data_IF_452995185320
#
_entry.id   IF_452995185320
#
_cell.length_a   1.000
_cell.length_b   1.000
_cell.length_c   1.000
_cell.angle_alpha   90.00
_cell.angle_beta   90.00
_cell.angle_gamma   90.00
#
_symmetry.space_group_name_H-M   'P 1'
#
loop_
_entity.id
_entity.type
_entity.pdbx_description
1 polymer ?
#
# COMPACT_ATOMS: atom_id res chain seq x y z
N UNK A 1 25.35 8.56 12.26
CA UNK A 1 23.52 8.21 11.91
C UNK A 1 23.60 7.02 11.50
N UNK A 2 23.36 5.65 12.79
CA UNK A 2 23.17 4.10 11.93
C UNK A 2 22.22 4.28 10.83
N UNK A 3 22.40 3.81 10.04
CA UNK A 3 21.39 3.45 8.79
C UNK A 3 20.87 2.17 9.85
N UNK A 4 19.46 2.29 9.48
CA UNK A 4 18.91 1.12 9.81
C UNK A 4 18.45 0.17 9.18
N UNK A 5 18.08 -0.76 8.44
CA UNK A 5 17.40 -1.96 7.95
C UNK A 5 15.80 -1.47 7.27
N UNK A 6 15.29 0.26 7.56
CA UNK A 6 14.54 0.39 7.35
C UNK A 6 14.73 1.14 5.87
N UNK A 7 13.35 1.16 4.96
CA UNK A 7 13.20 2.21 3.80
C UNK A 7 13.94 3.28 4.06
N UNK A 8 14.54 3.91 2.96
CA UNK A 8 15.57 5.14 3.36
C UNK A 8 16.63 5.45 4.03
N UNK A 9 16.82 4.41 4.75
CA UNK A 9 17.84 4.00 6.56
C UNK A 9 17.60 5.17 7.59
N UNK A 10 16.44 5.36 7.41
CA UNK A 10 16.10 6.21 8.41
C UNK A 10 15.24 5.83 10.23
N UNK A 11 15.53 5.93 11.28
CA UNK A 11 15.41 5.28 12.23
C UNK A 11 14.00 5.64 12.35
N UNK A 12 12.84 4.49 12.94
CA UNK A 12 11.62 4.78 13.00
C UNK A 12 10.99 4.48 14.64
N UNK A 13 10.28 5.05 15.28
CA UNK A 13 9.36 4.77 16.50
C UNK A 13 7.96 4.28 16.43
N UNK A 14 7.55 2.91 17.08
CA UNK A 14 5.69 3.37 17.56
C UNK A 14 5.03 4.13 17.58
N UNK A 15 4.07 3.83 16.95
CA UNK A 15 2.89 5.43 17.24
C UNK A 15 1.81 3.98 17.91
N UNK A 16 1.55 4.69 19.42
CA UNK A 16 0.58 4.63 20.03
C UNK A 16 -1.12 5.19 20.05
N UNK A 17 -1.22 5.99 19.71
CA UNK A 17 -2.21 6.58 19.37
C UNK A 17 -2.75 7.65 18.05
N UNK A 18 -3.59 7.91 17.48
CA UNK A 18 -3.82 8.79 16.54
C UNK A 18 -4.26 7.95 14.82
N UNK A 19 -5.06 9.44 14.16
CA UNK A 19 -5.92 8.84 12.83
C UNK A 19 -5.65 8.08 12.28
N UNK A 20 -4.40 7.46 12.07
CA UNK A 20 -3.62 6.74 10.99
C UNK A 20 -3.96 5.37 11.63
N UNK A 21 -3.30 5.36 13.01
CA UNK A 21 -3.43 4.14 13.40
C UNK A 21 -4.64 3.37 13.43
N UNK A 22 -5.79 4.30 13.86
CA UNK A 22 -7.28 4.31 13.97
C UNK A 22 -7.38 3.44 13.10
N UNK A 23 -7.26 4.33 11.29
CA UNK A 23 -7.45 3.26 10.26
C UNK A 23 -6.78 2.18 9.82
N UNK A 24 -5.36 2.34 10.27
CA UNK A 24 -4.84 0.95 9.82
C UNK A 24 -5.70 -0.14 10.95
N UNK A 25 -6.06 0.13 11.97
CA UNK A 25 -6.57 -1.17 12.50
C UNK A 25 -8.15 -1.17 11.90
N UNK A 26 -8.62 -0.79 11.63
CA UNK A 26 -10.10 -0.70 11.09
C UNK A 26 -9.53 -1.55 9.68
N UNK A 27 -8.72 -1.18 9.23
CA UNK A 27 -8.12 -2.04 7.49
C UNK A 27 -7.73 -3.48 7.85
N UNK A 28 -6.65 -3.50 9.07
CA UNK A 28 -6.51 -5.18 9.89
C UNK A 28 -7.61 -6.01 10.04
N UNK A 29 -9.07 -5.33 10.63
CA UNK A 29 -10.09 -6.45 11.23
C UNK A 29 -10.92 -6.37 9.66
N UNK A 30 -11.11 -5.58 8.95
CA UNK A 30 -11.37 -6.04 7.35
C UNK A 30 -10.29 -6.88 6.57
N UNK A 31 -9.22 -6.39 6.77
CA UNK A 31 -8.28 -7.95 5.89
C UNK A 31 -8.46 -9.23 6.78
N UNK A 32 -8.92 -9.56 7.65
CA UNK A 32 -8.69 -10.66 8.61
C UNK A 32 -10.30 -11.33 7.78
N UNK A 33 -11.89 -10.58 7.76
CA UNK A 33 -12.51 -10.90 6.74
C UNK A 33 -12.25 -11.34 5.55
N UNK A 34 -11.87 -10.79 4.83
CA UNK A 34 -11.52 -11.02 3.50
C UNK A 34 -10.49 -12.23 3.21
N UNK A 35 -9.18 -12.43 4.37
CA UNK A 35 -8.79 -13.63 4.18
C UNK A 35 -9.57 -14.45 4.23
N UNK A 36 -10.76 -14.76 5.38
CA UNK A 36 -11.50 -16.00 5.44
C UNK A 36 -12.39 -15.77 3.53
N UNK A 37 -12.91 -15.01 3.41
CA UNK A 37 -13.49 -14.82 1.90
C UNK A 37 -12.43 -15.67 0.72
N UNK A 38 -11.28 -15.07 0.75
CA UNK A 38 -9.94 -15.89 0.15
C UNK A 38 -10.19 -16.81 0.15
N UNK A 39 -9.71 -17.20 1.35
CA UNK A 39 -9.41 -18.95 1.32
C UNK A 39 -11.10 -19.82 0.87
N UNK A 40 -11.75 -19.26 0.88
CA UNK A 40 -12.92 -20.53 0.40
C UNK A 40 -13.23 -19.90 -0.94
N UNK A 41 -12.82 -19.01 -1.14
CA UNK A 41 -12.52 -18.87 -2.63
C UNK A 41 -11.52 -19.83 -3.33
N UNK A 42 -10.21 -19.88 -2.99
CA UNK A 42 -8.92 -20.40 -3.24
C UNK A 42 -9.68 -22.55 -2.84
N UNK A 43 -10.03 -22.53 -2.31
CA UNK A 43 -10.67 -23.39 -2.15
C UNK A 43 -11.38 -24.63 -3.05
N UNK A 44 -12.30 -23.73 -3.61
CA UNK A 44 -13.30 -23.96 -4.81
C UNK A 44 -13.69 -22.83 -4.86
N UNK A 45 -12.95 -22.40 -6.48
CA UNK A 45 -13.00 -21.43 -7.10
C UNK A 45 -14.78 -21.72 -8.19
N UNK A 46 -15.27 -22.45 -8.00
CA UNK A 46 -16.43 -22.74 -8.86
C UNK A 46 -18.00 -22.47 -8.28
N UNK A 47 -17.43 -22.47 -6.94
CA UNK A 47 -18.73 -22.21 -5.85
C UNK A 47 -17.86 -20.65 -5.30
N UNK A 48 -17.12 -20.08 -5.59
CA UNK A 48 -16.84 -18.50 -5.26
C UNK A 48 -17.60 -17.27 -5.76
N UNK A 49 -18.34 -16.71 -5.31
CA UNK A 49 -19.40 -15.71 -5.55
C UNK A 49 -18.89 -14.29 -5.78
N UNK A 50 -17.65 -14.59 -5.38
CA UNK A 50 -16.90 -13.01 -5.58
C UNK A 50 -15.65 -12.78 -6.57
N UNK A 51 -16.33 -11.97 -7.38
CA UNK A 51 -16.00 -11.50 -8.49
C UNK A 51 -14.78 -10.83 -7.83
N UNK A 52 -14.41 -9.90 -7.07
CA UNK A 52 -12.98 -9.16 -6.26
C UNK A 52 -12.55 -10.29 -6.03
N UNK A 53 -12.56 -11.24 -5.10
CA UNK A 53 -11.97 -12.35 -4.63
C UNK A 53 -11.12 -13.07 -5.79
N UNK A 54 -11.77 -13.39 -6.68
CA UNK A 54 -11.39 -14.41 -8.10
C UNK A 54 -10.32 -13.50 -8.77
N UNK A 55 -10.55 -12.09 -8.72
CA UNK A 55 -9.61 -11.29 -9.34
C UNK A 55 -8.86 -11.06 -8.73
N UNK A 56 -8.52 -10.52 -7.50
CA UNK A 56 -7.45 -10.94 -6.24
C UNK A 56 -6.43 -12.11 -6.96
N UNK A 57 -7.41 -13.33 -6.49
CA UNK A 57 -6.84 -14.45 -6.42
C UNK A 57 -5.95 -14.84 -8.00
N UNK A 58 -6.22 -14.61 -9.03
CA UNK A 58 -5.87 -14.19 -9.95
C UNK A 58 -4.34 -13.37 -10.40
N UNK A 59 -4.62 -12.63 -9.64
CA UNK A 59 -3.22 -11.44 -9.52
C UNK A 59 -1.98 -12.25 -8.75
N UNK A 60 -2.08 -12.71 -7.72
CA UNK A 60 -1.89 -13.64 -6.90
C UNK A 60 -0.87 -14.49 -7.31
N UNK A 61 -2.19 -15.46 -8.00
CA UNK A 61 -1.83 -16.55 -8.49
C UNK A 61 -0.27 -16.53 -10.01
N UNK A 62 -0.48 -15.49 -10.77
CA UNK A 62 0.50 -14.86 -11.74
C UNK A 62 1.48 -14.71 -10.94
N UNK A 63 1.46 -14.07 -10.09
CA UNK A 63 2.87 -13.38 -9.48
C UNK A 63 3.66 -14.81 -8.46
N UNK A 64 3.09 -15.54 -8.09
CA UNK A 64 3.28 -17.07 -7.72
C UNK A 64 4.34 -17.62 -8.61
N UNK A 65 3.83 -17.55 -10.03
CA UNK A 65 4.79 -18.22 -10.96
C UNK A 65 5.79 -17.83 -11.17
N UNK A 66 6.26 -15.95 -10.80
CA UNK A 66 7.59 -15.57 -10.70
C UNK A 66 8.57 -15.30 -9.03
N UNK A 67 9.63 -15.39 -8.94
CA UNK A 67 10.81 -14.91 -8.24
C UNK A 67 11.04 -13.67 -8.39
N UNK A 68 11.55 -13.47 -6.78
CA UNK A 68 12.26 -12.22 -7.14
C UNK A 68 12.20 -10.93 -7.74
N UNK A 69 12.29 -9.80 -8.43
CA UNK A 69 12.33 -9.13 -8.76
C UNK A 69 10.53 -9.01 -9.43
N UNK A 70 10.68 -9.88 -10.48
CA UNK A 70 9.99 -10.61 -11.41
C UNK A 70 8.83 -10.29 -10.80
N UNK A 71 8.59 -11.07 -9.68
CA UNK A 71 6.92 -11.25 -8.68
C UNK A 71 6.33 -10.28 -8.04
N UNK A 72 7.59 -9.51 -7.62
CA UNK A 72 7.24 -8.00 -7.15
C UNK A 72 6.93 -6.92 -8.39
N UNK A 73 7.42 -7.18 -9.63
CA UNK A 73 6.72 -6.37 -10.39
C UNK A 73 5.25 -6.69 -11.36
N UNK A 74 5.25 -8.13 -10.93
CA UNK A 74 3.74 -8.30 -11.57
C UNK A 74 2.62 -8.14 -10.71
N UNK A 75 2.99 -8.08 -9.21
CA UNK A 75 1.95 -7.64 -8.88
C UNK A 75 1.29 -5.77 -8.84
N UNK A 76 2.85 -5.37 -8.89
CA UNK A 76 2.93 -3.74 -8.65
C UNK A 76 2.26 -3.40 -10.42
N UNK A 77 2.42 -4.03 -11.49
CA UNK A 77 2.09 -4.23 -12.78
C UNK A 77 0.44 -4.06 -12.76
N UNK A 78 -0.27 -5.83 -11.88
CA UNK A 78 -1.62 -6.08 -12.28
C UNK A 78 -2.52 -5.31 -11.61
N UNK A 79 -1.93 -4.31 -10.33
CA UNK A 79 -3.11 -3.67 -9.43
C UNK A 79 -2.82 -2.41 -10.11
N UNK A 80 -1.49 -1.62 -11.00
CA UNK A 80 -1.86 -0.38 -11.65
C UNK A 80 -2.67 -0.22 -12.47
N UNK A 81 -2.82 -1.46 -13.55
CA UNK A 81 -3.87 -1.70 -14.62
C UNK A 81 -5.07 -1.96 -13.80
N UNK A 82 -5.53 -2.64 -12.96
CA UNK A 82 -6.69 -3.05 -12.64
C UNK A 82 -7.62 -1.80 -12.36
N UNK A 83 -7.11 -1.65 -10.97
CA UNK A 83 -7.31 -0.34 -10.33
C UNK A 83 -7.50 1.13 -10.85
N UNK A 84 -8.68 2.06 -10.97
CA UNK A 84 -8.47 3.60 -11.60
C UNK A 84 -8.14 4.26 -10.30
N UNK A 85 -7.65 5.29 -11.30
CA UNK A 85 -6.86 6.15 -9.82
C UNK A 85 -8.43 7.53 -9.50
N UNK A 86 -8.93 7.05 -8.30
CA UNK A 86 -9.87 8.16 -8.14
C UNK A 86 -9.79 8.32 -6.90
N UNK A 87 -10.24 9.83 -6.15
CA UNK A 87 -9.87 10.12 -4.84
C UNK A 87 -11.34 10.26 -4.15
N UNK A 88 -11.19 9.42 -2.76
CA UNK A 88 -12.18 9.13 -1.98
C UNK A 88 -13.66 9.75 -1.61
N UNK A 89 -13.62 11.15 -2.04
CA UNK A 89 -14.17 12.18 -2.01
C UNK A 89 -15.06 12.08 -3.06
N UNK A 90 -14.34 11.83 -4.45
CA UNK A 90 -15.36 11.29 -5.67
C UNK A 90 -16.31 9.85 -5.35
N UNK A 91 -15.65 9.36 -5.05
CA UNK A 91 -16.07 7.57 -4.77
C UNK A 91 -17.07 7.37 -3.95
N UNK A 92 -16.46 7.96 -2.73
CA UNK A 92 -17.40 7.90 -1.14
C UNK A 92 -18.38 8.93 -0.80
N UNK A 93 -17.71 10.23 -0.97
CA UNK A 93 -18.15 11.44 -0.38
C UNK A 93 -17.30 11.80 0.78
N UNK A 94 -16.43 11.05 1.03
CA UNK A 94 -15.65 11.04 2.64
C UNK A 94 -14.52 11.76 1.83
N UNK A 95 -13.80 11.87 2.72
CA UNK A 95 -12.28 12.11 2.51
C UNK A 95 -11.29 11.17 3.27
N UNK A 96 -9.98 10.47 2.47
CA UNK A 96 -9.13 9.94 3.21
C UNK A 96 -10.01 8.47 3.88
N UNK A 97 -10.25 7.60 2.93
CA UNK A 97 -11.09 6.10 3.43
C UNK A 97 -10.45 4.92 3.10
N UNK A 98 -9.97 4.33 3.79
CA UNK A 98 -9.08 3.44 3.47
C UNK A 98 -9.36 2.28 3.07
N UNK A 99 -9.66 1.53 2.24
CA UNK A 99 -10.40 0.15 2.09
C UNK A 99 -9.54 -1.14 1.99
N UNK A 100 -9.38 -2.30 2.46
CA UNK A 100 -8.88 -3.31 2.21
C UNK A 100 -9.20 -3.90 0.71
N UNK A 101 -8.68 -4.95 -0.11
CA UNK A 101 -7.88 -4.64 -1.68
C UNK A 101 -9.40 -5.20 -2.19
N UNK A 102 -10.00 -6.30 -1.43
CA UNK A 102 -11.51 -6.62 -2.03
C UNK A 102 -12.83 -5.72 -2.02
N UNK A 103 -13.02 -4.51 -1.77
CA UNK A 103 -13.41 -4.07 -1.33
C UNK A 103 -13.24 -2.91 -2.59
N UNK A 104 -11.60 -2.19 -2.74
CA UNK A 104 -11.25 -1.64 -3.85
C UNK A 104 -11.33 -2.19 -5.27
N UNK A 105 -11.02 -3.93 -5.66
CA UNK A 105 -10.95 -4.51 -6.56
C UNK A 105 -13.06 -4.53 -7.00
N UNK A 106 -13.47 -4.63 -6.39
CA UNK A 106 -15.20 -4.20 -6.39
C UNK A 106 -15.26 -2.63 -7.34
N UNK A 107 -14.70 -2.36 -6.63
CA UNK A 107 -15.20 -0.81 -7.05
C UNK A 107 -14.39 -0.82 -8.04
N UNK A 108 -13.23 -0.89 -7.96
CA UNK A 108 -12.20 -0.95 -9.79
C UNK A 108 -11.92 0.44 -9.17
N UNK A 109 -11.86 0.97 -8.85
CA UNK A 109 -10.98 2.39 -8.41
C UNK A 109 -11.12 2.73 -6.92
N UNK A 110 -9.47 3.59 -6.58
CA UNK A 110 -9.41 4.15 -5.30
C UNK A 110 -8.25 5.09 -5.61
N UNK A 111 -7.69 5.89 -4.37
CA UNK A 111 -6.46 6.78 -4.38
C UNK A 111 -5.15 5.40 -4.06
N UNK A 112 -3.97 6.34 -3.16
CA UNK A 112 -2.71 6.04 -3.26
C UNK A 112 -2.47 5.08 -2.00
N UNK A 113 -3.33 4.86 -1.26
CA UNK A 113 -3.57 4.03 0.24
C UNK A 113 -4.25 3.06 -0.57
N UNK A 114 -5.38 2.94 -1.35
CA UNK A 114 -5.83 1.52 -1.61
C UNK A 114 -5.15 0.90 -2.89
N UNK A 115 -4.30 1.49 -3.28
CA UNK A 115 -3.55 0.46 -4.05
C UNK A 115 -2.12 0.28 -3.74
N UNK A 116 -1.98 1.13 -2.60
CA UNK A 116 -0.49 0.42 -1.60
C UNK A 116 -1.24 -0.72 -0.40
N UNK A 117 -2.30 -0.68 -0.16
CA UNK A 117 -2.78 -1.39 0.68
C UNK A 117 -3.11 -2.84 -0.40
N UNK A 118 -4.05 -2.95 -1.32
CA UNK A 118 -3.98 -3.68 -2.03
C UNK A 118 -2.48 -4.62 -2.80
N UNK A 119 -1.33 -3.78 -3.41
CA UNK A 119 0.09 -4.04 -3.38
C UNK A 119 0.47 -4.77 -2.49
N UNK A 120 0.36 -4.23 -1.04
CA UNK A 120 1.05 -5.10 0.06
C UNK A 120 0.53 -5.91 1.04
N UNK A 121 -0.66 -6.25 0.59
CA UNK A 121 -1.65 -7.56 0.91
C UNK A 121 -1.38 -8.68 -0.34
N UNK A 122 -1.85 -8.55 -1.39
CA UNK A 122 -1.04 -9.31 -2.90
C UNK A 122 0.30 -9.65 -3.10
N UNK A 123 1.22 -8.74 -2.09
CA UNK A 123 2.82 -9.21 -2.04
C UNK A 123 2.52 -10.57 -0.56
N UNK A 124 2.20 -10.58 0.04
CA UNK A 124 1.99 -11.45 1.07
C UNK A 124 1.58 -12.66 0.38
N UNK A 125 0.57 -12.26 0.18
CA UNK A 125 -0.46 -13.68 -0.41
C UNK A 125 0.65 -14.50 -1.53
N UNK A 126 1.33 -13.78 -2.46
CA UNK A 126 1.94 -14.30 -3.34
C UNK A 126 3.19 -14.47 -2.79
N UNK A 127 3.80 -14.83 -1.25
CA UNK A 127 4.71 -15.38 -0.90
C UNK A 127 5.92 -14.46 -0.59
N UNK A 128 5.70 -12.90 -0.68
CA UNK A 128 7.18 -12.07 -0.23
C UNK A 128 6.64 -12.16 1.25
N UNK A 129 8.28 -12.53 1.90
CA UNK A 129 8.17 -12.07 3.55
C UNK A 129 7.50 -10.87 3.87
N UNK A 130 6.40 -10.93 5.32
CA UNK A 130 5.94 -9.71 5.56
C UNK A 130 7.64 -8.95 6.61
N UNK A 131 8.31 -9.82 6.77
CA UNK A 131 9.64 -8.54 7.29
C UNK A 131 10.57 -7.77 6.41
N UNK A 132 9.98 -7.97 5.03
CA UNK A 132 10.45 -7.49 3.72
C UNK A 132 9.43 -6.29 3.05
N UNK A 133 8.97 -6.54 3.74
CA UNK A 133 7.17 -5.00 2.87
C UNK A 133 6.78 -4.29 4.14
N UNK A 134 7.01 -3.21 3.24
CA UNK A 134 6.07 -1.86 4.44
C UNK A 134 5.29 -1.12 3.07
N UNK A 135 4.33 -0.38 3.63
CA UNK A 135 3.61 0.87 3.12
C UNK A 135 4.03 2.12 3.88
N UNK A 136 4.29 2.87 3.38
CA UNK A 136 5.62 4.14 3.97
C UNK A 136 4.34 5.27 3.23
N UNK A 137 4.23 5.84 3.77
CA UNK A 137 2.94 7.22 3.76
C UNK A 137 4.62 8.44 3.97
N UNK A 138 4.46 8.83 2.73
CA UNK A 138 5.22 10.11 2.91
C UNK A 138 4.68 11.17 2.08
N UNK A 139 5.39 12.84 2.48
CA UNK A 139 5.32 13.91 1.50
C UNK A 139 6.48 13.28 0.41
N UNK A 140 5.42 13.54 -0.91
CA UNK A 140 5.62 14.39 -2.58
C UNK A 140 6.26 15.45 -2.68
N UNK A 141 7.27 15.81 -2.53
CA UNK A 141 7.70 17.28 -3.12
C UNK A 141 7.30 17.94 -4.39
N UNK A 142 7.24 16.63 -5.26
CA UNK A 142 7.44 17.29 -6.83
C UNK A 142 5.66 17.40 -6.98
N UNK A 143 5.03 16.57 -6.20
CA UNK A 143 3.04 16.99 -6.50
C UNK A 143 2.73 17.86 -4.99
N UNK A 144 3.54 18.13 -4.34
CA UNK A 144 2.92 18.45 -3.02
C UNK A 144 2.08 18.28 -2.23
N UNK A 145 2.21 16.88 -1.97
CA UNK A 145 1.06 16.25 -1.35
C UNK A 145 1.14 14.91 -0.63
N UNK A 146 0.49 14.58 0.58
CA UNK A 146 0.66 13.38 1.00
C UNK A 146 0.72 12.26 0.08
N UNK A 147 1.25 11.02 -0.18
CA UNK A 147 1.12 9.92 -0.96
C UNK A 147 1.76 8.90 0.14
N UNK A 148 1.30 7.89 -0.96
CA UNK A 148 1.09 6.15 -0.18
C UNK A 148 1.91 4.85 -0.88
N UNK A 149 2.81 4.85 -0.67
CA UNK A 149 3.48 3.91 -1.60
C UNK A 149 3.87 2.19 -0.62
N UNK A 150 4.03 0.81 -1.31
CA UNK A 150 4.39 -0.09 -0.95
C UNK A 150 6.07 0.04 -1.23
N UNK A 151 7.16 -0.49 -0.25
CA UNK A 151 8.26 -0.50 0.01
C UNK A 151 8.71 -2.54 -0.36
N UNK A 152 9.03 -2.76 -0.83
CA UNK A 152 9.26 -3.84 -0.81
C UNK A 152 10.56 -4.35 -0.94
N UNK A 153 11.56 -5.82 0.08
CA UNK A 153 12.68 -5.36 0.13
C UNK A 153 13.06 -6.76 -0.89
N UNK A 154 14.44 -6.44 -1.14
CA UNK A 154 14.55 -7.66 -2.71
C UNK A 154 16.43 -7.25 -2.49
N UNK A 155 17.29 -8.32 -2.15
CA UNK A 155 18.35 -8.79 -2.20
C UNK A 155 19.27 -6.92 -1.34
N UNK A 156 18.90 -6.94 -0.15
CA UNK A 156 18.90 -5.78 0.15
C UNK A 156 18.77 -4.50 0.36
N UNK A 157 17.98 -4.48 -1.31
CA UNK A 157 17.60 -2.85 -1.10
C UNK A 157 15.80 -2.56 -1.32
N UNK A 158 15.61 -1.76 -1.03
CA UNK A 158 14.29 -1.27 -0.77
C UNK A 158 13.82 -0.80 -2.32
N UNK A 159 12.71 -1.47 -3.11
CA UNK A 159 12.09 -1.36 -4.17
C UNK A 159 10.45 -0.53 -4.05
N UNK A 160 10.62 1.17 -4.50
CA UNK A 160 9.76 2.05 -4.32
C UNK A 160 8.31 1.13 -5.52
N UNK A 161 6.91 0.45 -5.24
CA UNK A 161 5.79 0.78 -5.80
C UNK A 161 4.90 1.26 -5.53
N UNK A 162 4.68 2.41 -6.88
CA UNK A 162 4.03 3.66 -6.80
C UNK A 162 3.10 3.36 -7.65
N UNK A 163 1.52 3.74 -7.48
CA UNK A 163 0.63 3.71 -8.15
C UNK A 163 0.47 4.58 -9.28
N UNK A 164 1.48 5.59 -9.40
CA UNK A 164 1.63 6.49 -10.39
C UNK A 164 2.80 6.50 -11.63
N UNK A 165 3.30 4.98 -10.81
CA UNK A 165 4.73 4.28 -12.10
C UNK A 165 4.65 2.70 -12.28
N UNK A 166 5.00 2.65 -13.00
CA UNK A 166 4.94 1.14 -13.48
C UNK A 166 6.79 0.56 -12.61
N UNK A 167 7.66 1.59 -12.95
CA UNK A 167 9.00 1.29 -12.65
C UNK A 167 9.31 1.01 -11.27
N UNK A 168 9.80 0.44 -10.73
CA UNK A 168 9.98 0.06 -9.58
C UNK A 168 11.55 0.74 -8.58
N UNK A 169 11.25 1.92 -8.40
CA UNK A 169 13.21 2.55 -8.45
C UNK A 169 13.61 2.36 -6.68
N UNK A 170 14.61 2.07 -6.52
CA UNK A 170 15.35 1.97 -5.19
C UNK A 170 14.82 3.24 -4.08
N UNK A 171 14.56 3.16 -2.92
CA UNK A 171 14.22 4.22 -2.13
C UNK A 171 15.29 5.54 -2.60
N UNK A 172 16.65 4.73 -1.94
CA UNK A 172 17.49 5.68 -2.21
C UNK A 172 17.45 6.74 -3.04
N UNK A 173 16.76 6.25 -4.60
CA UNK A 173 16.70 7.22 -6.23
C UNK A 173 15.70 7.96 -5.90
N UNK A 174 14.91 7.99 -5.11
CA UNK A 174 13.49 8.94 -4.60
C UNK A 174 13.72 9.98 -3.84
N UNK A 175 14.58 9.11 -2.88
CA UNK A 175 14.71 10.17 -1.38
C UNK A 175 15.24 11.53 -1.56
N UNK A 176 15.45 12.38 -2.95
CA UNK A 176 15.49 13.65 -3.00
C UNK A 176 14.18 14.31 -3.17
N UNK A 177 12.99 13.47 -3.51
CA UNK A 177 11.40 14.34 -3.30
C UNK A 177 10.67 13.49 -2.69
N UNK A 178 10.60 12.35 -2.15
CA UNK A 178 10.41 11.83 -1.33
C UNK A 178 10.84 11.30 0.44
N UNK A 179 10.01 11.95 1.19
CA UNK A 179 10.16 12.13 2.49
C UNK A 179 9.42 11.37 3.21
N UNK A 180 9.54 10.30 3.76
CA UNK A 180 8.98 9.75 4.65
C UNK A 180 8.71 10.13 5.58
N UNK A 181 7.24 9.86 6.23
CA UNK A 181 6.18 10.46 7.62
C UNK A 181 6.35 8.96 8.37
N UNK A 182 5.58 8.41 7.89
CA UNK A 182 5.27 6.81 8.31
C UNK A 182 5.20 5.75 7.68
N UNK A 183 5.47 5.01 8.39
CA UNK A 183 5.78 3.11 8.39
C UNK A 183 4.82 2.34 8.77
N UNK A 184 4.11 1.50 7.88
CA UNK A 184 3.40 0.23 8.46
C UNK A 184 3.82 -0.78 7.82
N UNK A 185 3.56 -1.65 9.04
CA UNK A 185 4.19 -3.03 8.61
C UNK A 185 3.25 -4.17 9.97
N UNK A 186 3.65 -5.26 9.78
CA UNK A 186 3.11 -6.36 10.53
C UNK A 186 3.12 -6.07 11.69
N UNK A 187 3.70 -5.23 12.62
CA UNK A 187 3.92 -4.97 13.72
C UNK A 187 2.89 -3.46 14.18
N UNK A 188 2.25 -2.83 13.26
CA UNK A 188 1.67 -1.63 13.52
C UNK A 188 2.06 -0.60 12.39
N UNK A 189 1.58 0.39 12.82
CA UNK A 189 2.24 1.74 12.50
C UNK A 189 3.50 2.59 13.29
N UNK A 190 4.19 2.74 12.46
CA UNK A 190 5.65 3.53 13.11
C UNK A 190 5.85 4.86 12.67
N UNK A 191 6.50 5.95 12.87
CA UNK A 191 6.88 7.54 12.63
C UNK A 191 8.27 7.18 12.17
N UNK A 192 8.80 7.88 11.15
CA UNK A 192 10.36 8.02 11.15
C UNK A 192 10.76 9.43 11.62
N UNK A 193 11.96 8.95 12.24
CA UNK A 193 12.46 10.23 12.81
C UNK A 193 12.91 11.39 11.98
N UNK A 194 12.63 12.35 12.45
CA UNK A 194 12.98 14.04 11.97
C UNK A 194 12.17 14.31 10.62
N UNK A 195 11.01 13.26 10.78
CA UNK A 195 9.98 13.86 9.31
C UNK A 195 9.47 15.01 10.01
N UNK A 196 8.99 15.73 9.45
CA UNK A 196 8.08 17.13 9.34
C UNK A 196 6.80 16.53 10.48
N UNK A 197 6.17 17.37 11.40
CA UNK A 197 5.19 17.55 12.10
C UNK A 197 4.35 17.48 10.73
N UNK A 198 3.24 16.73 10.35
CA UNK A 198 2.02 17.24 9.95
C UNK A 198 1.10 18.14 10.65
N UNK A 199 1.25 19.21 9.65
CA UNK A 199 -0.08 20.32 10.53
C UNK A 199 -1.02 19.24 10.93
N UNK A 200 -1.82 19.85 11.76
CA UNK A 200 -3.02 19.40 11.95
C UNK A 200 -3.89 20.13 10.88
N UNK A 201 -4.34 19.80 9.32
CA UNK A 201 -4.80 20.19 8.79
C UNK A 201 -5.99 20.34 8.72
N UNK A 202 -7.15 21.25 9.04
CA UNK A 202 -8.50 21.14 8.52
C UNK A 202 -8.74 19.92 7.32
N UNK A 203 -9.60 19.14 7.45
CA UNK A 203 -10.03 18.26 6.31
C UNK A 203 -10.41 18.99 5.50
N UNK A 204 -9.90 18.59 4.13
CA UNK A 204 -9.76 19.52 2.75
C UNK A 204 -8.38 19.81 1.99
N UNK A 205 -7.51 18.50 1.87
CA UNK A 205 -6.38 19.38 1.17
C UNK A 205 -6.24 18.10 0.41
N UNK A 206 -6.66 17.01 -0.14
CA UNK A 206 -5.91 15.67 -0.81
C UNK A 206 -7.29 15.50 -1.43
N UNK A 207 -6.82 16.32 -3.11
CA UNK A 207 -7.68 16.12 -4.09
C UNK A 207 -8.48 17.30 -4.50
N UNK A 208 -6.98 18.14 -5.45
CA UNK A 208 -7.50 18.96 -6.58
C UNK A 208 -6.36 19.20 -7.20
N UNK A 209 -6.20 18.23 -8.57
CA UNK A 209 -5.50 18.82 -9.41
C UNK A 209 -5.98 17.16 -10.50
N UNK A 210 -6.21 17.02 -11.23
CA UNK A 210 -6.37 15.77 -12.21
C UNK A 210 -7.40 16.85 -13.36
N UNK A 211 -6.80 17.66 -14.25
CA UNK A 211 -7.36 18.38 -15.33
C UNK A 211 -6.73 17.72 -16.68
#
# INVERSE_FOLDING_TARGET
>A
MRRTDEPFGLTTSMVTTGTLLEKWLKVERELSDERMLLKICEDDHASCRSGAALQFLAIVDSARASVGRARIGEINRAINLTIRPVSDLALYGEEDVWSPPLITLAEGAGDCEDYAIAKFVALQEAGVSTVDLRIVVLRDDIWEEDHAVVAARLDGSWLMLDNRHMVMPEDHQVSKYYRPIFLIDHNGVRRYSGSPSIPDRPRGAIGQLLH
#
